data_IF_860128189347
#
_entry.id   IF_860128189347
#
_cell.length_a   1.000
_cell.length_b   1.000
_cell.length_c   1.000
_cell.angle_alpha   90.00
_cell.angle_beta   90.00
_cell.angle_gamma   90.00
#
_symmetry.space_group_name_H-M   'P 1'
#
loop_
_entity.id
_entity.type
_entity.pdbx_description
1 polymer ?
#
# COMPACT_ATOMS: atom_id res chain seq x y z
N UNK A 1 -9.67 -15.37 17.01
CA UNK A 1 -8.55 -14.57 16.41
C UNK A 1 -7.33 -14.83 16.79
N UNK A 2 -5.78 -15.29 16.11
CA UNK A 2 -4.86 -16.01 16.41
C UNK A 2 -4.04 -14.45 16.12
N UNK A 3 -3.89 -13.88 17.39
CA UNK A 3 -2.72 -12.67 16.98
C UNK A 3 -1.71 -13.19 16.58
N UNK A 4 -1.61 -12.87 15.92
CA UNK A 4 1.02 -12.99 15.83
C UNK A 4 1.49 -12.74 16.64
N UNK A 5 2.07 -13.61 18.16
CA UNK A 5 2.71 -13.44 19.15
C UNK A 5 4.05 -12.22 18.59
N UNK A 6 4.21 -11.41 19.53
CA UNK A 6 5.54 -10.39 19.66
C UNK A 6 6.42 -10.88 18.88
N UNK A 7 7.11 -11.81 19.25
CA UNK A 7 8.34 -12.56 19.23
C UNK A 7 8.72 -12.59 17.14
N UNK A 8 6.65 -13.32 16.75
CA UNK A 8 6.67 -13.43 15.48
C UNK A 8 7.19 -12.53 14.21
N UNK A 9 6.32 -11.18 15.02
CA UNK A 9 6.51 -10.11 14.16
C UNK A 9 8.32 -9.70 14.60
N UNK A 10 8.59 -9.57 15.09
CA UNK A 10 10.40 -9.40 15.49
C UNK A 10 11.40 -10.50 14.28
N UNK A 11 11.00 -11.56 14.55
CA UNK A 11 11.74 -12.50 13.61
C UNK A 11 11.37 -12.20 12.21
N UNK A 12 9.90 -12.02 11.79
CA UNK A 12 9.67 -11.43 10.39
C UNK A 12 10.60 -10.77 9.64
N UNK A 13 10.03 -9.39 10.68
CA UNK A 13 11.21 -8.05 10.08
C UNK A 13 12.83 -8.26 10.37
N UNK A 14 13.58 -8.50 11.12
CA UNK A 14 14.80 -9.35 10.52
C UNK A 14 14.91 -9.66 9.28
N UNK A 15 14.50 -10.86 9.20
CA UNK A 15 14.36 -11.68 7.54
C UNK A 15 14.32 -10.66 6.30
N UNK A 16 13.32 -9.67 6.65
CA UNK A 16 12.77 -9.12 5.55
C UNK A 16 13.81 -8.04 5.25
N UNK A 17 15.04 -8.03 6.16
CA UNK A 17 15.85 -6.77 6.13
C UNK A 17 17.04 -7.43 5.52
N UNK A 18 16.97 -8.50 6.15
CA UNK A 18 18.28 -9.74 5.38
C UNK A 18 18.18 -9.78 3.81
N UNK A 19 16.74 -9.94 3.71
CA UNK A 19 16.46 -9.82 1.88
C UNK A 19 16.54 -8.56 1.58
N UNK A 20 16.31 -7.27 1.83
CA UNK A 20 16.34 -5.53 1.34
C UNK A 20 18.14 -5.47 1.10
N UNK A 21 18.60 -5.91 2.32
CA UNK A 21 20.03 -6.12 2.30
C UNK A 21 20.74 -6.53 1.15
N UNK A 22 20.13 -7.56 0.83
CA UNK A 22 20.76 -8.75 -0.50
C UNK A 22 19.78 -8.18 -1.72
N UNK A 23 19.19 -6.94 -1.39
CA UNK A 23 18.76 -6.46 -2.57
C UNK A 23 17.23 -7.68 -3.46
N UNK A 24 17.05 -8.27 -2.52
CA UNK A 24 15.73 -9.43 -2.85
C UNK A 24 14.44 -8.75 -2.27
N UNK A 25 14.74 -7.11 -2.72
CA UNK A 25 13.14 -6.80 -2.68
C UNK A 25 11.44 -7.35 -3.00
N UNK A 26 11.57 -8.30 -4.01
CA UNK A 26 10.40 -8.78 -4.36
C UNK A 26 10.01 -9.86 -3.29
N UNK A 27 11.12 -10.69 -2.90
CA UNK A 27 10.83 -11.95 -2.08
C UNK A 27 10.71 -11.27 -0.39
N UNK A 28 11.23 -10.15 -0.15
CA UNK A 28 10.96 -9.53 1.24
C UNK A 28 9.85 -8.41 0.85
N UNK A 29 8.81 -8.23 0.16
CA UNK A 29 7.55 -7.93 -0.09
C UNK A 29 6.67 -9.36 -0.37
N UNK A 30 6.85 -10.15 -0.88
CA UNK A 30 6.09 -11.27 -0.74
C UNK A 30 5.43 -11.81 0.69
N UNK A 31 6.87 -12.22 1.38
CA UNK A 31 6.57 -12.26 2.92
C UNK A 31 5.87 -10.85 3.51
N UNK A 32 6.17 -9.73 3.48
CA UNK A 32 5.61 -8.61 4.12
C UNK A 32 3.85 -8.42 3.97
N UNK A 33 3.20 -8.99 2.54
CA UNK A 33 2.08 -9.28 2.20
C UNK A 33 1.15 -10.14 2.67
N UNK A 34 2.03 -11.58 2.82
CA UNK A 34 1.51 -12.45 3.15
C UNK A 34 0.94 -12.33 4.86
N UNK A 35 1.41 -11.49 5.36
CA UNK A 35 1.17 -11.35 6.87
C UNK A 35 -0.15 -10.52 6.85
N UNK A 36 -1.28 -11.40 7.82
CA UNK A 36 -2.28 -10.38 8.36
C UNK A 36 -2.18 -8.74 8.94
N UNK A 37 -1.29 -8.43 9.76
CA UNK A 37 -0.76 -7.64 10.23
C UNK A 37 0.25 -6.76 9.05
N UNK A 38 -0.52 -5.42 9.11
CA UNK A 38 -0.08 -4.31 7.94
C UNK A 38 1.30 -3.95 8.07
N UNK A 39 1.48 -3.84 10.07
CA UNK A 39 2.98 -3.41 10.24
C UNK A 39 4.02 -3.60 9.92
N UNK A 40 4.50 -4.79 9.19
CA UNK A 40 5.33 -4.85 8.73
C UNK A 40 5.56 -4.66 7.14
N UNK A 41 4.34 -4.68 6.50
CA UNK A 41 4.21 -4.12 4.87
C UNK A 41 4.44 -2.60 5.08
N UNK A 42 4.10 -1.85 5.79
CA UNK A 42 4.28 -0.46 5.97
C UNK A 42 5.55 -0.13 6.34
N UNK A 43 6.16 -0.85 7.27
CA UNK A 43 7.68 -0.28 7.65
C UNK A 43 8.34 -0.40 6.25
N UNK A 44 8.30 -2.14 6.15
CA UNK A 44 8.71 -2.42 4.60
C UNK A 44 8.75 -0.79 3.44
N UNK A 45 7.54 -0.59 3.18
CA UNK A 45 7.46 0.70 2.36
C UNK A 45 8.26 1.49 2.65
N UNK A 46 7.82 2.29 4.04
CA UNK A 46 8.75 3.12 4.43
C UNK A 46 10.28 3.30 4.55
N UNK A 47 11.06 2.05 4.38
CA UNK A 47 12.44 1.36 4.27
C UNK A 47 12.90 1.82 2.51
N UNK A 48 11.45 1.01 2.03
CA UNK A 48 12.32 0.85 0.37
C UNK A 48 11.88 1.97 -0.38
N UNK A 49 10.68 2.75 -0.23
CA UNK A 49 10.41 3.78 -0.87
C UNK A 49 9.24 3.28 -2.18
N UNK A 50 9.17 3.96 -3.07
CA UNK A 50 7.97 3.27 -3.91
C UNK A 50 8.92 2.40 -4.95
N UNK A 51 8.66 0.59 -5.36
CA UNK A 51 9.57 -0.13 -5.61
C UNK A 51 8.90 -0.88 -6.88
N UNK A 52 7.32 0.04 -7.57
CA UNK A 52 6.59 -0.72 -8.32
C UNK A 52 7.08 -1.89 -9.03
N UNK A 53 8.64 -1.37 -10.22
CA UNK A 53 9.25 -2.21 -11.09
C UNK A 53 9.61 -3.27 -10.69
N UNK A 54 10.00 -3.49 -9.52
CA UNK A 54 10.80 -4.72 -8.82
C UNK A 54 9.65 -5.52 -8.23
N UNK A 55 8.33 -5.60 -8.25
CA UNK A 55 7.47 -6.87 -8.18
C UNK A 55 6.70 -7.41 -9.43
N UNK A 56 6.53 -8.32 -9.36
CA UNK A 56 6.20 -9.53 -10.36
C UNK A 56 4.63 -8.66 -10.44
N UNK A 57 3.92 -9.46 -11.61
CA UNK A 57 2.49 -8.90 -11.63
C UNK A 57 1.25 -9.31 -10.53
N UNK A 58 1.69 -10.97 -9.92
CA UNK A 58 0.94 -11.09 -8.65
C UNK A 58 1.14 -10.59 -7.25
N UNK A 59 2.39 -9.98 -7.08
CA UNK A 59 2.80 -9.31 -6.05
C UNK A 59 2.00 -7.91 -5.99
N UNK A 60 2.14 -6.90 -7.35
CA UNK A 60 1.92 -5.89 -7.58
C UNK A 60 0.33 -6.10 -7.02
N UNK A 61 -0.71 -6.92 -7.83
CA UNK A 61 -1.88 -7.00 -7.54
C UNK A 61 -2.51 -7.42 -6.16
N UNK A 62 -1.67 -8.52 -5.66
CA UNK A 62 -1.55 -8.50 -4.14
C UNK A 62 -1.42 -7.32 -3.62
N UNK A 63 -0.48 -6.62 -3.68
CA UNK A 63 -0.41 -5.35 -2.91
C UNK A 63 -1.33 -4.37 -2.99
N UNK A 64 -1.81 -4.08 -3.81
CA UNK A 64 -2.73 -2.96 -4.32
C UNK A 64 -4.27 -3.31 -3.58
N UNK A 65 -4.30 -4.81 -3.19
CA UNK A 65 -5.64 -5.07 -2.67
C UNK A 65 -5.30 -4.71 -1.16
N UNK A 66 -4.09 -4.88 -0.75
CA UNK A 66 -3.71 -4.57 0.92
C UNK A 66 -3.55 -3.02 0.71
N UNK A 67 -3.07 -2.54 -0.04
CA UNK A 67 -3.07 -0.78 0.07
C UNK A 67 -4.79 -0.34 0.07
N UNK A 68 -5.41 -0.77 -0.50
CA UNK A 68 -7.05 -0.74 -0.79
C UNK A 68 -7.64 -0.75 0.41
N UNK A 69 -7.36 -2.08 1.47
CA UNK A 69 -7.93 -2.79 2.21
C UNK A 69 -7.24 -1.42 3.39
N UNK A 70 -6.28 -1.35 3.81
CA UNK A 70 -5.06 0.01 4.43
C UNK A 70 -6.29 1.52 4.41
N UNK A 71 -6.40 2.25 2.92
CA UNK A 71 -7.16 2.68 2.68
C UNK A 71 -8.36 2.63 3.17
N UNK A 72 -8.96 1.82 3.29
CA UNK A 72 -10.47 1.55 3.60
C UNK A 72 -10.68 2.04 4.85
N UNK A 73 -9.77 1.68 5.82
CA UNK A 73 -9.73 1.88 7.36
C UNK A 73 -8.71 2.57 7.83
N UNK A 74 -7.95 4.43 7.74
CA UNK A 74 -7.58 4.86 7.79
C UNK A 74 -7.09 5.63 9.38
N UNK A 75 -8.08 4.74 10.25
CA UNK A 75 -8.12 5.57 11.64
C UNK A 75 -6.92 4.46 12.46
N UNK A 76 -6.17 4.11 11.53
CA UNK A 76 -5.14 3.16 12.53
C UNK A 76 -3.46 3.87 12.42
N UNK A 77 -3.57 4.35 13.48
CA UNK A 77 -2.08 5.18 13.44
C UNK A 77 -0.63 4.69 12.71
N UNK A 78 -0.45 3.55 12.06
CA UNK A 78 0.29 3.00 11.83
C UNK A 78 -0.25 3.07 10.33
N UNK A 79 -1.44 3.86 9.21
CA UNK A 79 -1.66 3.71 8.45
C UNK A 79 -1.73 5.37 8.11
N UNK A 80 -2.00 6.17 9.24
CA UNK A 80 -1.28 7.97 9.08
C UNK A 80 -0.14 7.82 8.62
N UNK A 81 0.66 7.35 9.57
CA UNK A 81 2.44 7.57 9.49
C UNK A 81 2.72 6.84 8.14
N UNK A 82 2.21 6.04 7.21
CA UNK A 82 2.87 5.86 6.21
C UNK A 82 1.71 6.01 5.03
N UNK A 83 1.21 7.20 5.20
CA UNK A 83 0.09 7.23 3.93
C UNK A 83 0.82 7.96 2.73
N UNK A 84 2.04 8.85 2.94
CA UNK A 84 3.22 9.42 2.07
C UNK A 84 3.27 8.28 1.55
N UNK A 85 3.86 6.98 1.62
CA UNK A 85 4.49 5.94 1.15
C UNK A 85 3.69 5.61 0.36
N UNK A 86 2.23 5.09 0.70
CA UNK A 86 0.80 4.48 0.03
C UNK A 86 0.88 5.54 -1.57
N UNK A 87 0.33 6.65 -1.08
CA UNK A 87 0.57 7.42 -2.14
C UNK A 87 1.23 8.12 -2.89
N UNK A 88 3.02 7.46 -2.70
CA UNK A 88 4.15 7.59 -3.40
C UNK A 88 4.02 6.16 -4.39
N UNK A 89 3.70 4.77 -3.89
CA UNK A 89 3.32 3.93 -4.97
C UNK A 89 2.26 3.76 -5.62
N UNK A 90 0.99 4.40 -5.11
CA UNK A 90 -0.01 4.39 -5.70
C UNK A 90 0.38 5.53 -7.19
N UNK A 91 0.77 6.47 -6.83
CA UNK A 91 1.34 7.35 -8.25
C UNK A 91 2.74 6.67 -9.43
N UNK A 92 3.91 5.70 -8.53
CA UNK A 92 4.39 5.33 -9.53
C UNK A 92 3.67 3.91 -10.11
N UNK A 93 3.26 3.40 -9.60
CA UNK A 93 2.27 2.07 -10.24
C UNK A 93 1.22 2.94 -11.82
N UNK A 94 0.27 3.83 -11.21
CA UNK A 94 -0.19 5.12 -12.23
C UNK A 94 0.62 5.18 -13.51
N UNK A 95 1.88 5.95 -12.85
CA UNK A 95 2.63 6.67 -14.17
C UNK A 95 3.43 5.06 -15.07
N UNK A 96 3.74 4.22 -14.07
CA UNK A 96 4.35 3.13 -14.81
C UNK A 96 3.58 1.70 -15.62
N UNK A 97 2.22 2.21 -15.59
CA UNK A 97 1.11 1.25 -16.28
C UNK A 97 0.85 0.16 -15.63
N UNK A 98 1.24 -0.31 -14.51
CA UNK A 98 0.53 -1.32 -13.92
C UNK A 98 -0.95 -1.77 -14.26
N UNK A 99 -1.16 -3.02 -14.09
CA UNK A 99 -2.55 -3.00 -14.77
C UNK A 99 -3.46 -3.39 -13.41
N UNK A 100 -4.39 -2.87 -13.39
CA UNK A 100 -5.14 -2.57 -12.46
C UNK A 100 -6.78 -3.56 -12.86
N UNK A 101 -6.99 -4.55 -12.64
CA UNK A 101 -8.35 -4.90 -12.45
C UNK A 101 -9.46 -3.98 -12.44
N UNK A 102 -10.76 -4.39 -13.17
CA UNK A 102 -11.73 -3.06 -13.25
C UNK A 102 -12.02 -3.20 -11.42
N UNK A 103 -12.20 -4.24 -11.11
CA UNK A 103 -12.74 -4.54 -9.52
C UNK A 103 -11.73 -3.82 -8.32
N UNK A 104 -10.68 -3.74 -9.01
CA UNK A 104 -9.48 -2.87 -8.40
C UNK A 104 -9.47 -1.43 -8.38
N UNK A 105 -9.82 -0.78 -9.59
CA UNK A 105 -10.09 0.42 -9.66
C UNK A 105 -11.13 0.72 -8.91
N UNK A 106 -12.17 0.35 -8.82
CA UNK A 106 -13.77 0.52 -8.55
C UNK A 106 -13.69 0.98 -6.93
N UNK A 107 -12.56 -0.05 -6.03
CA UNK A 107 -12.46 -0.34 -4.70
C UNK A 107 -11.61 0.56 -4.03
N UNK A 108 -10.56 1.01 -5.23
CA UNK A 108 -9.32 1.66 -4.76
C UNK A 108 -10.06 3.33 -5.05
N UNK A 109 -11.04 4.13 -5.85
CA UNK A 109 -11.24 4.94 -6.34
C UNK A 109 -12.28 5.10 -4.66
N UNK A 110 -13.16 3.91 -4.73
CA UNK A 110 -14.21 4.38 -3.18
C UNK A 110 -12.86 4.93 -1.66
N UNK A 111 -11.96 3.64 -1.85
CA UNK A 111 -11.12 3.89 -0.62
C UNK A 111 -10.75 5.25 -0.76
N UNK A 112 -10.36 5.94 -1.78
CA UNK A 112 -9.26 7.30 -2.28
C UNK A 112 -10.71 8.53 -1.94
N UNK A 113 -11.63 8.14 -2.16
CA UNK A 113 -12.78 9.17 -1.79
C UNK A 113 -12.97 9.23 -0.29
N UNK A 114 -13.05 8.36 0.52
CA UNK A 114 -13.75 8.27 1.60
C UNK A 114 -11.81 8.94 2.48
N UNK A 115 -10.78 8.76 1.53
CA UNK A 115 -9.61 9.43 2.69
C UNK A 115 -10.03 11.01 1.99
N UNK A 116 -10.38 11.42 0.78
CA UNK A 116 -10.51 12.89 0.43
C UNK A 116 -11.57 13.51 1.52
N UNK A 117 -12.48 13.07 1.94
CA UNK A 117 -13.38 13.74 3.29
C UNK A 117 -12.90 14.64 4.14
N UNK A 118 -13.57 15.69 4.02
CA UNK A 118 -13.02 16.61 5.41
C UNK A 118 -13.39 15.39 6.59
N UNK A 119 -14.29 14.38 7.04
CA UNK A 119 -14.09 13.59 8.01
C UNK A 119 -12.90 12.30 8.36
N UNK A 120 -11.82 12.36 6.69
CA UNK A 120 -10.99 11.63 6.87
C UNK A 120 -9.87 11.75 8.04
N UNK A 121 -9.55 11.22 8.87
CA UNK A 121 -8.49 11.50 10.10
C UNK A 121 -6.85 11.68 9.46
N UNK A 122 -7.22 11.68 8.29
CA UNK A 122 -5.56 12.27 7.70
C UNK A 122 -5.89 13.69 7.20
N UNK A 123 -4.30 14.41 7.46
CA UNK A 123 -4.12 15.63 6.89
C UNK A 123 -4.17 16.44 5.99
N UNK A 124 -4.81 17.45 5.74
CA UNK A 124 -5.25 18.51 5.01
C UNK A 124 -4.75 18.30 3.27
N UNK A 125 -3.07 18.10 3.47
CA UNK A 125 -2.33 17.62 2.41
C UNK A 125 -2.60 16.59 1.57
N UNK A 126 -2.36 15.18 2.86
CA UNK A 126 -2.78 13.40 2.54
C UNK A 126 -4.34 13.86 1.87
N UNK A 127 -5.23 14.44 2.19
CA UNK A 127 -6.97 14.54 1.26
C UNK A 127 -6.91 15.21 0.09
N UNK A 128 -5.80 15.93 -0.28
CA UNK A 128 -5.82 17.06 -1.59
C UNK A 128 -4.84 15.86 -2.47
N UNK A 129 -4.36 15.13 -2.36
CA UNK A 129 -3.50 14.36 -3.07
C UNK A 129 -4.36 13.16 -3.07
N UNK A 130 -5.19 12.27 -2.20
CA UNK A 130 -5.86 11.88 -2.41
C UNK A 130 -6.90 11.94 -3.60
N UNK A 131 -7.65 13.35 -3.33
CA UNK A 131 -8.71 13.81 -4.75
C UNK A 131 -7.87 13.35 -5.98
N UNK A 132 -6.52 14.02 -5.64
CA UNK A 132 -5.62 13.96 -7.48
C UNK A 132 -5.31 12.73 -7.77
N UNK A 133 -5.33 11.62 -6.75
CA UNK A 133 -5.02 10.10 -6.97
C UNK A 133 -6.10 9.30 -7.71
N UNK A 134 -7.84 10.25 -7.01
CA UNK A 134 -8.93 9.65 -7.14
C UNK A 134 -9.17 10.03 -8.74
N UNK A 135 -8.92 11.62 -9.40
CA UNK A 135 -8.80 11.71 -10.49
C UNK A 135 -8.25 10.86 -11.42
N UNK A 136 -6.49 10.37 -11.15
CA UNK A 136 -6.25 9.65 -11.90
C UNK A 136 -6.77 8.07 -12.23
N UNK A 137 -7.13 7.66 -10.72
CA UNK A 137 -7.53 6.10 -10.88
C UNK A 137 -9.00 6.05 -12.01
N UNK A 138 -9.86 7.24 -11.79
CA UNK A 138 -11.39 7.68 -12.32
C UNK A 138 -10.92 7.52 -13.94
N UNK A 139 -10.10 7.92 -14.17
CA UNK A 139 -9.71 7.81 -16.04
C UNK A 139 -9.35 6.65 -16.25
N UNK A 140 -9.16 5.74 -15.32
CA UNK A 140 -8.41 3.98 -16.00
C UNK A 140 -9.70 3.80 -16.47
N UNK A 141 -10.91 3.96 -15.79
CA UNK A 141 -12.52 3.28 -15.97
C UNK A 141 -12.73 3.79 -17.41
N UNK A 142 -12.15 4.34 -17.89
CA UNK A 142 -12.71 5.09 -20.11
C UNK A 142 -11.81 3.90 -20.23
N UNK A 143 -12.57 3.25 -20.97
CA UNK A 143 -12.21 2.40 -22.25
C UNK A 143 -11.29 3.11 -23.58
#
# INVERSE_FOLDING_TARGET
VKGTSPKKAGLLWEKVMDLCNDQRFLEAYKQAIAEPEESCLLRLMRHTGPIVERLDAESNSRLIRRLIHILSSPSKDCAVASIEQIFAWLRQALATGIHFTASQVEDLATALQRVAQPQSPLPPPARAEASQLLLQVAALRRP
#
